data_IF_475687298509
#
_entry.id   IF_475687298509
#
_cell.length_a   1.000
_cell.length_b   1.000
_cell.length_c   1.000
_cell.angle_alpha   90.00
_cell.angle_beta   90.00
_cell.angle_gamma   90.00
#
_symmetry.space_group_name_H-M   'P 1'
#
loop_
_entity.id
_entity.type
_entity.pdbx_description
1 polymer ?
#
# COMPACT_ATOMS: atom_id res chain seq x y z
N UNK A 1 0.81 12.60 -23.99
CA UNK A 1 1.85 12.28 -23.65
C UNK A 1 1.79 11.44 -22.21
N UNK A 2 1.53 10.11 -22.46
CA UNK A 2 1.44 8.90 -21.55
C UNK A 2 2.50 8.46 -21.70
N UNK A 3 3.72 8.65 -20.59
CA UNK A 3 4.67 7.99 -20.79
C UNK A 3 4.33 6.92 -20.32
N UNK A 4 5.31 5.57 -20.72
CA UNK A 4 4.53 4.41 -20.63
C UNK A 4 6.24 3.95 -19.87
N UNK A 5 6.04 5.15 -18.30
CA UNK A 5 7.42 4.85 -17.51
C UNK A 5 7.10 3.66 -16.66
N UNK A 6 8.01 2.20 -17.10
CA UNK A 6 7.76 1.43 -15.95
C UNK A 6 7.76 1.84 -14.59
N UNK A 7 6.53 1.14 -14.16
CA UNK A 7 6.76 1.68 -12.74
C UNK A 7 7.95 1.51 -11.54
N UNK A 8 8.30 2.51 -11.10
CA UNK A 8 9.55 2.23 -9.96
C UNK A 8 9.70 0.97 -9.27
N UNK A 9 10.41 -0.09 -9.39
CA UNK A 9 10.81 -1.19 -8.68
C UNK A 9 10.69 -1.07 -7.49
N UNK A 10 10.71 0.29 -6.57
CA UNK A 10 11.09 0.36 -5.19
C UNK A 10 9.29 0.60 -4.90
N UNK A 11 8.48 1.12 -5.70
CA UNK A 11 7.03 1.47 -5.53
C UNK A 11 6.33 -0.04 -5.43
N UNK A 12 6.75 -0.95 -6.60
CA UNK A 12 6.00 -2.44 -6.74
C UNK A 12 6.58 -3.08 -5.44
N UNK A 13 7.66 -2.80 -4.91
CA UNK A 13 7.65 -3.65 -3.36
C UNK A 13 7.09 -3.02 -2.47
N UNK A 14 7.15 -2.05 -2.05
CA UNK A 14 6.31 -1.19 -0.96
C UNK A 14 4.62 -1.52 -1.38
N UNK A 15 3.57 -1.49 -2.81
CA UNK A 15 2.42 -1.87 -3.31
C UNK A 15 2.44 -3.71 -2.46
N UNK A 16 3.68 -4.53 -3.21
CA UNK A 16 3.82 -5.88 -2.67
C UNK A 16 3.57 -6.06 -1.39
N UNK A 17 4.33 -5.23 -0.43
CA UNK A 17 3.77 -5.00 0.60
C UNK A 17 2.66 -4.98 1.60
N UNK A 18 2.02 -4.14 1.05
CA UNK A 18 0.94 -3.14 1.16
C UNK A 18 -0.35 -4.23 1.38
N UNK A 19 -0.13 -5.51 -0.19
CA UNK A 19 -1.11 -6.02 -0.18
C UNK A 19 -1.09 -7.51 0.44
N UNK A 20 0.25 -7.53 0.96
CA UNK A 20 0.70 -8.79 2.00
C UNK A 20 0.27 -8.54 3.57
N UNK A 21 -0.02 -7.07 3.79
CA UNK A 21 0.00 -6.78 4.77
C UNK A 21 -1.96 -7.00 5.34
N UNK A 22 -2.43 -6.43 4.15
CA UNK A 22 -4.14 -6.67 3.81
C UNK A 22 -4.55 -8.12 3.86
N UNK A 23 -3.77 -8.85 3.03
CA UNK A 23 -4.24 -10.28 3.25
C UNK A 23 -3.62 -11.26 4.44
N UNK A 24 -2.68 -10.51 5.19
CA UNK A 24 -2.14 -11.06 6.39
C UNK A 24 -3.22 -10.92 7.83
N UNK A 25 -4.01 -9.31 7.46
CA UNK A 25 -5.20 -9.13 7.95
C UNK A 25 -6.77 -9.89 7.83
N UNK A 26 -6.44 -10.53 7.22
CA UNK A 26 -7.61 -11.30 6.94
C UNK A 26 -8.37 -10.97 5.87
N UNK A 27 -8.29 -9.83 4.55
CA UNK A 27 -8.95 -9.12 3.88
C UNK A 27 -8.34 -9.95 2.79
N UNK A 28 -9.56 -10.28 1.67
CA UNK A 28 -9.35 -11.22 0.45
C UNK A 28 -9.76 -9.91 -0.73
N UNK A 29 -10.22 -8.59 -0.76
CA UNK A 29 -10.68 -7.80 -1.15
C UNK A 29 -9.89 -6.28 -0.28
N UNK A 30 -9.09 -5.89 -1.33
CA UNK A 30 -8.87 -4.15 -0.96
C UNK A 30 -9.91 -3.56 -0.71
N UNK A 31 -10.83 -3.69 -1.42
CA UNK A 31 -12.46 -2.35 -1.44
C UNK A 31 -13.01 -2.75 -0.04
N UNK A 32 -13.02 -3.74 0.09
CA UNK A 32 -13.37 -4.25 2.05
C UNK A 32 -12.74 -3.44 2.81
N UNK A 33 -11.15 -3.86 2.73
CA UNK A 33 -10.05 -3.20 3.59
C UNK A 33 -10.28 -2.00 3.56
N UNK A 34 -10.10 -1.38 1.94
CA UNK A 34 -10.77 0.40 2.18
C UNK A 34 -11.67 0.68 2.68
N UNK A 35 -12.96 0.05 2.85
CA UNK A 35 -13.81 0.61 3.49
C UNK A 35 -14.47 0.38 4.68
N UNK A 36 -13.28 -0.51 5.82
CA UNK A 36 -13.40 -0.43 6.90
C UNK A 36 -12.41 0.28 7.55
N UNK A 37 -11.80 0.66 6.87
CA UNK A 37 -10.56 1.52 7.78
C UNK A 37 -10.98 2.82 7.00
N UNK A 38 -11.69 3.56 6.10
CA UNK A 38 -12.09 4.67 6.18
C UNK A 38 -11.21 5.28 4.59
N UNK A 39 -10.67 4.31 3.83
CA UNK A 39 -9.78 4.25 2.81
C UNK A 39 -10.53 4.65 1.40
N UNK A 40 -9.81 5.79 0.62
CA UNK A 40 -10.28 5.64 -0.42
C UNK A 40 -10.17 4.77 -1.48
N UNK A 41 -11.19 4.04 -1.67
CA UNK A 41 -10.97 2.29 -2.59
C UNK A 41 -9.89 2.48 -3.58
N UNK A 42 -10.37 3.22 -4.63
CA UNK A 42 -9.56 3.79 -5.78
C UNK A 42 -8.66 4.58 -5.25
N UNK A 43 -8.29 5.32 -4.03
CA UNK A 43 -6.42 5.22 -3.71
C UNK A 43 -5.85 3.81 -3.63
N UNK A 44 -6.25 3.76 -2.58
CA UNK A 44 -6.02 1.91 -2.04
C UNK A 44 -5.21 1.32 -3.19
N UNK A 45 -6.19 0.56 -3.87
CA UNK A 45 -6.22 -0.14 -4.93
C UNK A 45 -5.05 0.03 -6.04
N UNK A 46 -4.63 1.41 -6.40
CA UNK A 46 -4.09 2.14 -7.20
C UNK A 46 -2.49 2.11 -6.59
N UNK A 47 -2.50 2.28 -4.84
CA UNK A 47 -1.21 2.09 -4.29
C UNK A 47 -0.57 0.34 -4.34
N UNK A 48 -1.62 -0.51 -4.12
CA UNK A 48 -1.08 -2.23 -4.30
C UNK A 48 -1.12 -2.39 -5.47
N UNK A 49 -0.79 -1.36 -6.72
CA UNK A 49 -0.65 -1.35 -7.79
C UNK A 49 0.79 -1.02 -8.54
N UNK A 50 1.13 -0.15 -6.83
CA UNK A 50 2.78 0.44 -7.41
C UNK A 50 2.57 1.83 -7.87
N UNK A 51 1.09 2.52 -7.73
CA UNK A 51 1.20 4.22 -7.72
C UNK A 51 2.06 4.86 -6.79
N UNK A 52 2.01 6.05 -6.97
CA UNK A 52 2.82 6.99 -6.26
C UNK A 52 1.91 7.00 -4.81
N UNK A 53 2.40 6.86 -3.66
CA UNK A 53 1.83 6.78 -2.75
C UNK A 53 2.35 8.60 -1.78
N UNK A 54 1.32 8.82 -0.91
CA UNK A 54 1.97 9.92 -0.58
C UNK A 54 2.75 9.59 1.08
N UNK A 55 3.77 10.61 1.70
CA UNK A 55 3.90 9.96 3.12
C UNK A 55 2.46 10.05 3.77
N UNK A 56 2.00 10.73 3.40
CA UNK A 56 0.55 10.96 4.72
C UNK A 56 -0.42 9.42 5.05
N UNK A 57 -0.35 9.07 3.39
CA UNK A 57 -1.15 8.06 3.20
C UNK A 57 -0.25 6.54 3.65
N UNK A 58 0.85 6.40 3.46
CA UNK A 58 1.45 5.75 3.87
C UNK A 58 1.08 5.29 5.21
N UNK A 59 2.08 6.56 6.33
CA UNK A 59 1.51 6.77 7.67
C UNK A 59 0.25 6.10 8.20
N UNK A 60 -0.87 6.31 7.49
CA UNK A 60 -2.24 6.41 7.87
C UNK A 60 -2.35 4.75 7.87
N UNK A 61 -1.46 4.55 6.51
CA UNK A 61 -1.94 2.32 6.32
C UNK A 61 -0.57 1.65 7.56
N UNK A 62 0.13 2.64 7.88
CA UNK A 62 0.86 1.94 8.67
C UNK A 62 0.61 1.85 10.23
N UNK A 63 -0.02 2.43 11.02
CA UNK A 63 -1.14 3.07 12.15
C UNK A 63 -2.57 2.04 11.82
N UNK A 64 -3.09 1.84 10.96
CA UNK A 64 -4.08 0.54 10.67
C UNK A 64 -2.96 -0.52 11.18
N UNK A 65 -2.08 -1.03 10.64
CA UNK A 65 -1.47 -1.92 10.88
C UNK A 65 -0.78 -2.18 12.20
N UNK A 66 -0.60 -0.89 13.20
CA UNK A 66 0.32 -0.96 14.19
C UNK A 66 1.75 -1.52 13.91
N UNK A 67 2.24 -0.88 12.76
CA UNK A 67 3.29 -0.56 12.45
C UNK A 67 4.25 0.40 12.50
N UNK A 68 5.58 0.35 12.82
CA UNK A 68 6.68 1.25 12.53
C UNK A 68 7.16 1.81 10.83
N UNK A 69 7.95 2.53 10.57
CA UNK A 69 8.29 2.56 9.39
C UNK A 69 9.15 1.73 9.35
N UNK A 70 10.56 1.58 10.65
CA UNK A 70 11.43 0.71 10.55
C UNK A 70 10.98 -1.08 10.12
N UNK A 71 9.96 -1.47 10.98
CA UNK A 71 9.55 -2.48 10.67
C UNK A 71 8.77 -2.69 9.29
N UNK A 72 8.37 -1.95 8.66
CA UNK A 72 7.72 -1.30 7.37
C UNK A 72 8.80 -2.07 6.19
N UNK A 73 9.92 -0.96 6.53
CA UNK A 73 10.99 -1.50 5.61
C UNK A 73 11.74 -1.87 5.84
N UNK A 74 11.85 -3.13 7.13
CA UNK A 74 12.67 -3.63 7.25
C UNK A 74 13.09 -5.60 6.11
N UNK A 75 12.31 -5.47 5.70
CA UNK A 75 11.99 -6.48 4.55
C UNK A 75 11.86 -6.12 2.74
N UNK A 76 12.07 -4.67 2.79
CA UNK A 76 12.12 -4.28 1.75
C UNK A 76 13.86 -3.66 1.33
N UNK A 77 14.27 -4.19 0.03
CA UNK A 77 15.96 -3.65 -0.34
C UNK A 77 15.73 -3.11 -1.23
#
# INVERSE_FOLDING_TARGET
MTSDSALDPRLLQVAAKLRRLRLAAGYKSYETFAFEHELSRVSYGKHEKGSNITMKSLLRLLDIHQLTLTEFFADIA
#
